data_IF_844269775651
#
_entry.id   IF_844269775651
#
_cell.length_a   1.000
_cell.length_b   1.000
_cell.length_c   1.000
_cell.angle_alpha   90.00
_cell.angle_beta   90.00
_cell.angle_gamma   90.00
#
_symmetry.space_group_name_H-M   'P 1'
#
loop_
_entity.id
_entity.type
_entity.pdbx_description
1 polymer ?
#
# COMPACT_ATOMS: atom_id res chain seq x y z
N UNK A 1 12.64 21.72 3.52
CA UNK A 1 12.55 21.42 2.26
C UNK A 1 11.98 20.43 2.13
N UNK A 2 10.26 20.86 1.62
CA UNK A 2 9.36 19.95 0.87
C UNK A 2 9.61 19.30 0.19
N UNK A 3 9.75 17.96 -0.09
CA UNK A 3 10.78 17.45 -1.01
C UNK A 3 8.92 17.09 -1.86
N UNK A 4 9.04 17.27 -3.21
CA UNK A 4 8.28 17.39 -4.03
C UNK A 4 7.66 15.69 -4.05
N UNK A 5 6.30 15.91 -4.60
CA UNK A 5 5.74 14.77 -4.43
C UNK A 5 6.20 14.15 -5.73
N UNK A 6 6.58 14.99 -6.98
CA UNK A 6 6.84 14.54 -8.40
C UNK A 6 8.31 13.91 -8.13
N UNK A 7 9.36 13.30 -7.08
CA UNK A 7 10.43 13.26 -6.67
C UNK A 7 10.30 11.94 -5.76
N UNK A 8 9.07 11.31 -5.61
CA UNK A 8 8.19 10.19 -4.85
C UNK A 8 8.35 8.82 -5.77
N UNK A 9 9.59 8.44 -5.96
CA UNK A 9 9.92 7.13 -7.29
C UNK A 9 8.64 5.67 -5.83
N UNK A 10 7.44 5.25 -6.53
CA UNK A 10 6.83 4.21 -5.72
C UNK A 10 7.11 2.80 -6.73
N UNK A 11 7.24 1.81 -5.74
CA UNK A 11 7.10 0.23 -6.39
C UNK A 11 5.65 0.04 -5.09
N UNK A 12 4.97 -0.76 -6.83
CA UNK A 12 4.08 -1.89 -6.15
C UNK A 12 4.49 -3.31 -6.07
N UNK A 13 4.10 -3.92 -4.60
CA UNK A 13 4.30 -5.26 -4.72
C UNK A 13 2.74 -5.67 -4.60
N UNK A 14 2.37 -6.16 -5.51
CA UNK A 14 0.90 -7.06 -5.78
C UNK A 14 0.33 -5.80 -6.72
N UNK A 15 -0.70 -6.57 -7.50
CA UNK A 15 -2.25 -5.64 -8.69
C UNK A 15 -3.19 -6.18 -7.54
N UNK A 16 -3.78 -6.76 -6.65
CA UNK A 16 -4.96 -6.32 -6.51
C UNK A 16 -5.96 -5.25 -6.49
N UNK A 17 -7.34 -5.77 -6.01
CA UNK A 17 -8.44 -4.38 -5.85
C UNK A 17 -7.63 -3.23 -5.68
N UNK A 18 -7.51 -3.08 -3.87
CA UNK A 18 -6.39 -1.64 -3.18
C UNK A 18 -5.31 -1.25 -4.01
N UNK A 19 -4.34 -2.49 -4.43
CA UNK A 19 -2.97 -1.86 -5.41
C UNK A 19 -3.42 -1.10 -6.59
N UNK A 20 -4.69 -1.76 -7.15
CA UNK A 20 -5.37 -1.07 -8.63
C UNK A 20 -6.02 0.58 -8.08
N UNK A 21 -6.45 0.59 -7.05
CA UNK A 21 -7.35 1.83 -7.05
C UNK A 21 -6.11 2.85 -6.29
N UNK A 22 -5.42 2.40 -5.62
CA UNK A 22 -4.25 3.03 -4.65
C UNK A 22 -3.24 3.70 -5.80
N UNK A 23 -2.79 2.70 -6.61
CA UNK A 23 -1.79 2.85 -7.20
C UNK A 23 -2.68 4.12 -8.33
N UNK A 24 -3.68 3.94 -9.23
CA UNK A 24 -3.92 5.01 -10.22
C UNK A 24 -4.25 6.22 -9.51
N UNK A 25 -4.83 6.30 -7.93
CA UNK A 25 -4.73 7.53 -7.16
C UNK A 25 -3.47 8.26 -6.99
N UNK A 26 -2.32 7.57 -6.53
CA UNK A 26 -1.28 8.17 -6.96
C UNK A 26 -0.41 8.78 -7.79
N UNK A 27 -0.75 8.03 -9.42
CA UNK A 27 0.07 8.41 -10.45
C UNK A 27 -1.44 9.52 -10.64
N UNK A 28 -2.63 9.73 -10.64
CA UNK A 28 -3.15 10.62 -10.93
C UNK A 28 -2.95 12.11 -9.87
N UNK A 29 -1.79 12.16 -8.60
CA UNK A 29 -1.73 13.22 -7.76
C UNK A 29 -0.34 13.36 -8.45
N UNK A 30 0.68 12.66 -9.15
CA UNK A 30 1.82 13.31 -9.78
C UNK A 30 3.07 12.05 -9.19
N UNK A 31 2.91 11.11 -8.50
CA UNK A 31 3.43 10.39 -7.91
C UNK A 31 4.59 9.79 -9.07
N UNK A 32 5.25 9.38 -9.40
CA UNK A 32 6.25 8.55 -10.14
C UNK A 32 5.75 6.94 -9.70
N UNK A 33 4.94 5.89 -10.31
CA UNK A 33 4.98 4.55 -10.15
C UNK A 33 5.65 4.23 -10.99
N UNK A 34 7.23 3.31 -10.83
CA UNK A 34 7.73 3.16 -11.45
C UNK A 34 8.03 1.43 -11.73
N UNK A 35 7.35 1.17 -11.01
CA UNK A 35 7.08 -0.79 -11.30
C UNK A 35 5.97 -1.13 -10.48
N UNK A 36 5.14 -1.88 -10.92
CA UNK A 36 4.51 -2.77 -10.16
C UNK A 36 4.85 -4.67 -10.67
N UNK A 37 4.89 -5.24 -9.07
CA UNK A 37 4.74 -7.00 -9.14
C UNK A 37 3.96 -7.61 -9.26
N UNK A 38 3.64 -8.19 -9.60
CA UNK A 38 2.35 -9.43 -9.48
C UNK A 38 2.63 -10.91 -10.14
N UNK A 39 2.14 -11.67 -9.28
CA UNK A 39 2.72 -13.17 -9.41
C UNK A 39 1.98 -13.88 -11.12
N UNK A 40 1.23 -12.92 -11.20
CA UNK A 40 0.39 -12.87 -12.86
C UNK A 40 0.29 -12.01 -13.79
N UNK A 41 1.08 -11.95 -15.10
CA UNK A 41 1.60 -11.17 -16.19
C UNK A 41 0.33 -10.41 -16.13
N UNK A 42 -0.37 -10.81 -16.52
CA UNK A 42 -1.63 -10.13 -16.59
C UNK A 42 -2.48 -8.62 -15.40
N UNK A 43 -2.47 -9.23 -14.29
CA UNK A 43 -2.38 -8.48 -13.16
C UNK A 43 -1.40 -7.02 -13.14
N UNK A 44 -0.28 -7.79 -13.81
CA UNK A 44 0.85 -6.61 -13.75
C UNK A 44 0.98 -5.92 -14.85
N UNK A 45 0.95 -6.12 -15.80
CA UNK A 45 1.04 -5.65 -17.03
C UNK A 45 -0.95 -4.69 -16.91
N UNK A 46 -1.53 -4.69 -16.85
CA UNK A 46 -2.94 -4.19 -16.84
C UNK A 46 -2.95 -3.36 -16.09
N UNK A 47 -2.33 -3.10 -14.37
CA UNK A 47 -2.41 -2.11 -13.60
C UNK A 47 -1.12 -1.10 -13.83
N UNK A 48 0.14 -2.01 -14.60
CA UNK A 48 1.57 -0.80 -15.00
C UNK A 48 1.30 -0.06 -15.92
N UNK A 49 0.47 -0.78 -17.33
CA UNK A 49 -0.24 0.05 -18.10
C UNK A 49 -0.89 1.60 -18.12
N UNK A 50 -1.99 1.23 -16.80
CA UNK A 50 -2.87 2.33 -16.19
C UNK A 50 -2.58 3.16 -15.50
N UNK A 51 -0.77 3.35 -15.06
CA UNK A 51 0.24 4.49 -14.15
C UNK A 51 1.48 4.52 -15.15
N UNK A 52 1.30 3.99 -16.40
CA UNK A 52 2.71 4.11 -17.15
C UNK A 52 3.89 3.98 -17.12
N UNK A 53 3.86 2.64 -15.93
CA UNK A 53 4.88 2.01 -14.89
C UNK A 53 5.54 0.62 -15.68
N UNK A 54 6.77 0.31 -15.62
CA UNK A 54 7.53 -1.18 -15.86
C UNK A 54 6.44 -2.30 -14.99
N UNK A 55 6.52 -3.48 -15.20
CA UNK A 55 6.05 -4.76 -14.30
C UNK A 55 7.36 -5.56 -14.79
N UNK A 56 6.27 -6.51 -13.37
CA UNK A 56 7.46 -7.98 -13.42
C UNK A 56 6.76 -8.93 -12.58
N UNK A 57 6.89 -10.21 -12.91
CA UNK A 57 6.22 -11.33 -12.39
C UNK A 57 7.46 -11.57 -11.23
N UNK A 58 8.81 -11.72 -11.37
CA UNK A 58 9.93 -11.92 -10.87
C UNK A 58 10.14 -11.25 -9.68
N UNK A 59 10.06 -11.52 -8.24
CA UNK A 59 10.61 -10.63 -6.74
C UNK A 59 11.94 -10.16 -7.39
N UNK A 60 12.80 -10.97 -7.96
CA UNK A 60 14.45 -10.94 -7.72
C UNK A 60 14.50 -9.58 -8.62
N UNK A 61 13.60 -9.57 -9.86
CA UNK A 61 13.88 -8.03 -10.97
C UNK A 61 13.00 -6.96 -10.09
N UNK A 62 12.53 -6.66 -8.92
CA UNK A 62 11.84 -5.85 -8.73
C UNK A 62 12.81 -4.39 -8.59
N UNK A 63 12.62 -3.38 -9.22
CA UNK A 63 13.81 -2.19 -9.03
C UNK A 63 14.11 -1.91 -7.36
N UNK A 64 15.66 -1.42 -7.00
CA UNK A 64 15.80 -1.78 -5.91
C UNK A 64 16.13 -0.01 -5.87
N UNK A 65 15.92 0.99 -6.22
CA UNK A 65 16.45 2.43 -6.48
C UNK A 65 14.78 3.38 -6.02
N UNK A 66 13.70 2.75 -5.62
CA UNK A 66 12.74 2.93 -5.45
C UNK A 66 12.64 4.17 -4.18
N UNK A 67 11.92 4.78 -3.84
CA UNK A 67 12.15 5.76 -2.23
C UNK A 67 10.71 4.61 -1.18
N UNK A 68 9.76 4.66 -1.82
CA UNK A 68 8.80 3.87 -1.50
C UNK A 68 8.12 2.66 -1.73
N UNK A 69 7.82 1.46 -1.32
CA UNK A 69 7.83 0.10 -1.77
C UNK A 69 6.20 0.09 -1.06
N UNK A 70 4.98 -0.33 -1.83
CA UNK A 70 3.70 -0.37 -1.29
C UNK A 70 3.61 -2.03 -1.60
N UNK A 71 3.29 -2.82 -0.22
CA UNK A 71 3.17 -4.08 -0.18
C UNK A 71 1.47 -4.09 0.21
N UNK A 72 0.67 -4.68 -1.21
CA UNK A 72 -0.91 -5.18 -1.22
C UNK A 72 -0.89 -6.47 -1.49
N UNK A 73 -0.58 -7.63 -0.71
CA UNK A 73 -0.61 -9.02 -0.83
C UNK A 73 -1.68 -9.52 -0.41
N UNK A 74 -2.43 -10.70 -0.48
CA UNK A 74 -2.82 -11.15 0.79
C UNK A 74 -2.04 -11.95 1.74
N UNK A 75 -2.50 -11.39 3.16
CA UNK A 75 -1.96 -11.88 3.98
C UNK A 75 -0.63 -13.11 3.95
N UNK A 76 -1.45 -14.03 4.09
CA UNK A 76 -0.44 -15.31 3.82
C UNK A 76 1.15 -15.62 2.98
N UNK A 77 0.36 -14.77 1.61
CA UNK A 77 1.73 -14.42 0.69
C UNK A 77 2.69 -13.47 1.02
N UNK A 78 1.90 -12.62 1.70
CA UNK A 78 2.98 -11.19 2.12
C UNK A 78 4.10 -11.46 3.54
N UNK A 79 3.80 -12.09 4.61
CA UNK A 79 4.39 -13.41 5.27
C UNK A 79 5.43 -13.99 4.96
N UNK A 80 4.90 -14.58 3.54
CA UNK A 80 5.61 -16.12 2.96
C UNK A 80 6.74 -15.04 2.48
N UNK A 81 6.85 -14.15 1.32
CA UNK A 81 7.46 -13.86 0.53
C UNK A 81 8.36 -12.72 0.91
N UNK A 82 8.45 -12.28 2.32
CA UNK A 82 8.74 -10.79 2.85
C UNK A 82 10.29 -10.57 2.74
N UNK A 83 10.93 -12.04 3.22
CA UNK A 83 12.39 -11.83 3.11
C UNK A 83 12.78 -11.57 1.31
N UNK A 84 12.46 -12.82 0.49
CA UNK A 84 12.91 -12.22 -0.60
C UNK A 84 12.01 -10.94 -1.32
N UNK A 85 11.06 -10.18 -0.54
CA UNK A 85 10.67 -8.38 -1.53
C UNK A 85 11.28 -7.62 -0.79
N UNK A 86 12.20 -7.95 0.05
CA UNK A 86 13.31 -6.75 0.96
C UNK A 86 14.87 -7.07 0.30
N UNK A 87 15.11 -8.13 0.01
CA UNK A 87 16.13 -8.16 -0.05
C UNK A 87 16.89 -7.13 -0.85
N UNK A 88 18.01 -7.28 -0.59
CA UNK A 88 18.94 -5.66 -1.34
C UNK A 88 18.31 -4.33 -1.70
N UNK A 89 17.25 -3.84 -0.31
CA UNK A 89 16.47 -2.60 -0.03
C UNK A 89 16.09 -2.41 1.00
N UNK A 90 16.94 -2.52 2.03
CA UNK A 90 16.37 -2.92 3.16
C UNK A 90 16.34 -0.79 4.07
N UNK A 91 16.66 0.02 3.01
CA UNK A 91 17.18 1.60 3.28
C UNK A 91 15.80 2.23 2.58
N UNK A 92 15.36 1.96 1.80
CA UNK A 92 13.69 2.15 1.01
C UNK A 92 12.76 2.06 2.27
N UNK A 93 11.87 3.61 2.56
CA UNK A 93 10.61 2.92 3.30
C UNK A 93 9.81 2.27 2.58
N UNK A 94 9.53 1.05 3.82
CA UNK A 94 8.49 0.13 3.09
C UNK A 94 7.12 0.12 3.99
N UNK A 95 5.86 -0.15 3.36
CA UNK A 95 4.11 0.17 4.21
C UNK A 95 3.45 -1.06 3.47
N UNK A 96 2.67 -1.91 4.12
CA UNK A 96 2.07 -2.64 3.60
C UNK A 96 0.55 -2.09 3.89
N UNK A 97 -0.40 -2.29 3.04
CA UNK A 97 -1.64 -1.94 3.23
C UNK A 97 -2.83 -2.75 3.98
N UNK A 98 -2.13 -4.26 4.78
CA UNK A 98 -2.93 -5.03 5.59
C UNK A 98 -3.96 -4.41 6.90
N UNK A 99 -4.96 -4.06 6.93
CA UNK A 99 -5.36 -3.40 8.19
C UNK A 99 -5.37 -4.70 9.42
N UNK A 100 -4.93 -6.18 9.42
CA UNK A 100 -4.86 -7.08 9.84
C UNK A 100 -3.37 -7.52 10.82
N UNK A 101 -2.24 -7.41 10.03
CA UNK A 101 -1.17 -7.83 10.18
C UNK A 101 -0.73 -5.90 10.79
N UNK A 102 0.14 -6.85 11.96
CA UNK A 102 0.66 -5.57 12.64
C UNK A 102 2.48 -5.07 12.08
N UNK A 103 2.67 -3.55 12.30
CA UNK A 103 4.14 -3.16 11.36
C UNK A 103 4.70 -3.65 12.26
N UNK A 104 4.65 -4.66 13.36
CA UNK A 104 6.12 -5.05 13.56
C UNK A 104 6.34 -6.54 12.69
N UNK A 105 5.77 -6.65 11.61
CA UNK A 105 5.99 -7.84 10.59
C UNK A 105 7.40 -7.53 9.70
N UNK A 106 7.93 -6.30 9.70
CA UNK A 106 8.81 -5.99 9.37
C UNK A 106 10.05 -5.43 9.99
N UNK A 107 9.86 -5.36 11.74
CA UNK A 107 11.16 -5.53 12.47
C UNK A 107 12.24 -6.33 12.11
N UNK A 108 13.20 -5.48 12.12
CA UNK A 108 14.89 -6.70 11.49
C UNK A 108 14.61 -7.10 10.10
N UNK A 109 13.82 -6.19 9.18
CA UNK A 109 13.92 -6.94 7.79
C UNK A 109 14.43 -5.43 7.04
N UNK A 110 13.90 -4.98 7.54
CA UNK A 110 13.97 -3.55 6.94
C UNK A 110 14.46 -2.21 7.84
N UNK A 111 15.11 -1.32 7.42
CA UNK A 111 15.50 -0.27 8.52
C UNK A 111 14.08 1.25 8.68
N UNK A 112 13.29 1.17 7.53
CA UNK A 112 12.30 2.20 7.34
C UNK A 112 11.05 2.01 7.35
N UNK A 113 9.77 2.05 7.59
CA UNK A 113 8.81 0.51 7.41
C UNK A 113 7.66 1.42 8.45
N UNK A 114 6.40 0.84 7.79
CA UNK A 114 5.41 1.02 8.65
C UNK A 114 4.09 0.79 7.68
N UNK A 115 2.94 1.05 7.79
CA UNK A 115 1.65 0.79 7.46
C UNK A 115 0.96 1.98 6.46
N UNK A 116 0.17 1.80 5.46
CA UNK A 116 -0.38 2.82 4.84
C UNK A 116 -1.92 1.93 4.16
N UNK A 117 -3.05 2.04 5.34
CA UNK A 117 -4.41 1.50 5.47
C UNK A 117 -5.34 2.11 4.94
N UNK A 118 -5.67 2.27 3.41
CA UNK A 118 -6.87 2.91 3.56
C UNK A 118 -7.71 1.86 3.48
N UNK A 119 -9.19 2.49 4.65
CA UNK A 119 -10.16 1.16 4.88
C UNK A 119 -11.14 1.87 4.26
N UNK A 120 -11.19 0.69 3.36
CA UNK A 120 -12.36 0.73 1.93
C UNK A 120 -12.87 -0.66 1.24
N UNK A 121 -13.84 -1.14 0.96
CA UNK A 121 -13.56 -2.08 0.06
C UNK A 121 -13.63 -1.88 -1.40
N UNK A 122 -12.52 -2.31 -1.82
CA UNK A 122 -11.74 -2.23 -3.19
C UNK A 122 -12.76 -2.71 -4.25
N UNK A 123 -13.02 -2.57 -5.65
CA UNK A 123 -12.95 -3.35 -7.13
C UNK A 123 -12.24 -2.40 -7.69
N UNK A 124 -11.78 -3.83 -8.38
CA UNK A 124 -11.18 -3.22 -10.08
C UNK A 124 -12.36 -2.56 -11.17
N UNK A 125 -13.55 -2.70 -10.44
CA UNK A 125 -14.63 -2.55 -11.64
C UNK A 125 -15.25 -0.81 -11.17
N UNK A 126 -14.76 -0.67 -9.94
CA UNK A 126 -15.16 0.94 -9.79
C UNK A 126 -14.23 1.42 -8.61
N UNK A 127 -14.12 2.99 -9.88
CA UNK A 127 -13.72 3.95 -9.22
C UNK A 127 -13.75 4.15 -8.01
N UNK A 128 -12.89 4.51 -7.15
CA UNK A 128 -12.87 4.79 -5.53
C UNK A 128 -12.60 6.50 -5.32
N UNK A 129 -13.38 6.83 -4.85
CA UNK A 129 -12.94 8.58 -4.78
C UNK A 129 -12.35 8.60 -3.06
N UNK A 130 -10.89 8.50 -3.03
CA UNK A 130 -10.24 8.66 -2.13
C UNK A 130 -10.72 10.11 -0.78
N UNK A 131 -10.84 11.03 -1.47
CA UNK A 131 -11.10 12.24 -0.69
C UNK A 131 -11.71 12.13 0.57
N UNK A 132 -12.70 11.06 0.50
CA UNK A 132 -13.41 10.27 2.03
C UNK A 132 -13.02 9.08 2.51
N UNK A 133 -11.98 8.56 1.76
CA UNK A 133 -11.49 7.31 2.33
C UNK A 133 -10.70 7.56 3.62
N UNK A 134 -10.98 7.06 4.94
CA UNK A 134 -9.87 7.54 6.18
C UNK A 134 -8.93 6.39 5.93
N UNK A 135 -7.50 7.02 5.71
CA UNK A 135 -6.79 6.24 5.95
C UNK A 135 -5.44 6.53 6.92
N UNK A 136 -5.04 5.08 7.67
CA UNK A 136 -4.69 4.84 8.49
C UNK A 136 -3.43 4.84 8.28
N UNK A 137 -2.24 5.26 9.00
CA UNK A 137 -0.40 5.63 8.88
C UNK A 137 -0.06 4.87 10.03
N UNK A 138 1.20 4.08 10.43
CA UNK A 138 1.83 4.13 11.39
C UNK A 138 3.63 3.68 10.75
N UNK A 139 4.50 4.25 11.31
CA UNK A 139 5.74 4.05 11.06
C UNK A 139 6.25 3.40 12.26
N UNK A 140 7.68 3.38 12.43
CA UNK A 140 8.87 3.13 13.04
C UNK A 140 9.44 4.42 13.51
N UNK A 141 9.08 5.78 13.10
CA UNK A 141 9.90 7.16 13.29
C UNK A 141 8.85 8.09 12.78
N UNK A 142 8.85 9.14 13.66
CA UNK A 142 8.05 10.09 14.07
C UNK A 142 8.54 11.06 12.18
N UNK A 143 9.76 10.68 11.27
CA UNK A 143 9.93 11.45 10.01
C UNK A 143 9.31 10.42 9.16
N UNK A 144 9.18 9.33 9.23
CA UNK A 144 8.39 8.05 8.29
C UNK A 144 6.62 8.48 8.29
N UNK A 145 6.38 8.68 9.46
CA UNK A 145 5.07 9.23 10.11
C UNK A 145 4.63 10.21 9.22
N UNK A 146 5.25 11.50 9.28
CA UNK A 146 4.88 12.12 8.35
C UNK A 146 4.85 12.16 7.13
N UNK A 147 5.97 11.59 6.60
CA UNK A 147 6.32 11.79 5.35
C UNK A 147 4.61 10.94 4.96
N UNK A 148 4.43 9.96 5.61
CA UNK A 148 3.11 8.69 5.14
C UNK A 148 2.05 9.60 5.26
N UNK A 149 1.62 10.46 6.29
CA UNK A 149 0.79 11.62 6.35
C UNK A 149 0.91 12.43 5.24
N UNK A 150 1.67 12.99 4.57
CA UNK A 150 1.71 14.11 3.61
C UNK A 150 1.17 13.37 2.46
N UNK A 151 1.77 12.14 2.07
CA UNK A 151 1.04 11.36 1.14
C UNK A 151 -0.63 10.89 0.90
N UNK A 152 -0.85 10.66 2.35
CA UNK A 152 -2.44 10.52 2.52
C UNK A 152 -3.02 11.79 2.09
N UNK A 153 -2.47 12.57 2.99
CA UNK A 153 -3.24 13.68 2.51
C UNK A 153 -3.44 14.54 1.20
N UNK A 154 -2.48 14.11 0.49
CA UNK A 154 -2.88 14.17 -1.34
C UNK A 154 -3.88 13.60 -1.50
N UNK A 155 -4.03 12.18 -1.17
CA UNK A 155 -5.35 11.31 -1.78
C UNK A 155 -6.72 11.59 -0.45
N UNK A 156 -6.95 12.22 0.53
CA UNK A 156 -7.32 11.82 1.45
C UNK A 156 -7.72 13.36 2.73
N UNK A 157 -8.97 13.74 3.13
CA UNK A 157 -9.01 14.82 3.74
C UNK A 157 -9.31 13.68 5.00
N UNK A 158 -9.24 12.33 5.18
CA UNK A 158 -9.53 11.88 6.48
C UNK A 158 -8.30 10.59 6.66
N UNK A 159 -7.31 11.96 7.35
CA UNK A 159 -5.86 10.98 7.67
C UNK A 159 -5.69 10.88 8.96
N UNK A 160 -5.19 9.89 10.10
CA UNK A 160 -5.44 9.66 11.46
C UNK A 160 -3.81 8.55 11.31
N UNK A 161 -3.44 9.12 12.52
CA UNK A 161 -2.77 7.71 13.04
C UNK A 161 -3.16 6.54 13.99
N UNK A 162 -2.50 5.32 13.59
CA UNK A 162 -3.37 4.39 14.14
C UNK A 162 -2.23 3.29 14.40
N UNK A 163 -2.28 2.67 15.74
CA UNK A 163 -1.17 1.55 15.84
C UNK A 163 -1.86 0.24 15.28
N UNK A 164 -0.82 -0.76 15.67
CA UNK A 164 -1.72 -2.13 15.27
C UNK A 164 -2.70 -2.31 15.63
N UNK A 165 -2.99 -2.29 17.24
CA UNK A 165 -4.33 -3.07 18.05
C UNK A 165 -5.41 -1.90 17.62
N UNK A 166 -5.29 -0.69 17.44
CA UNK A 166 -5.99 0.07 17.27
C UNK A 166 -6.60 0.13 15.71
N UNK A 167 -5.74 -0.30 14.48
CA UNK A 167 -5.69 -0.77 13.45
C UNK A 167 -6.73 -2.06 13.12
N UNK A 168 -6.09 -2.65 13.99
CA UNK A 168 -6.88 -4.15 13.85
C UNK A 168 -8.25 -3.98 14.64
N UNK A 169 -8.55 -3.43 15.43
CA UNK A 169 -10.12 -3.14 16.20
C UNK A 169 -10.83 -2.33 15.16
N UNK A 170 -10.42 -1.23 14.38
CA UNK A 170 -10.92 -1.19 13.40
C UNK A 170 -11.40 -1.21 11.84
N UNK A 171 -10.42 -2.23 11.96
CA UNK A 171 -10.44 -3.01 10.41
C UNK A 171 -11.59 -4.22 11.17
N UNK A 172 -11.59 -4.61 11.94
CA UNK A 172 -12.49 -6.05 11.98
C UNK A 172 -14.13 -5.28 12.47
N UNK A 173 -14.23 -4.07 12.89
CA UNK A 173 -15.78 -3.60 13.10
C UNK A 173 -16.04 -3.39 11.76
N UNK A 174 -15.08 -2.66 10.72
CA UNK A 174 -15.57 -1.98 8.99
C UNK A 174 -15.90 -4.07 8.65
N UNK A 175 -14.98 -4.85 8.41
CA UNK A 175 -15.64 -6.47 8.24
C UNK A 175 -16.65 -6.47 8.75
N UNK A 176 -17.08 -6.40 10.13
CA UNK A 176 -18.35 -6.80 10.52
C UNK A 176 -19.65 -6.18 9.75
N UNK A 177 -19.45 -4.88 9.93
CA UNK A 177 -20.27 -4.25 9.20
C UNK A 177 -20.65 -3.86 7.44
N UNK A 178 -19.23 -4.14 7.08
CA UNK A 178 -19.98 -4.55 5.47
C UNK A 178 -19.68 -5.76 5.25
N UNK A 179 -19.06 -6.93 5.76
CA UNK A 179 -19.70 -8.51 5.04
C UNK A 179 -20.47 -9.09 5.71
N UNK A 180 -21.26 -8.36 7.04
CA UNK A 180 -22.13 -9.05 7.37
C UNK A 180 -23.60 -8.33 7.13
N UNK A 181 -23.21 -7.14 6.53
CA UNK A 181 -24.78 -6.29 6.10
C UNK A 181 -24.75 -7.09 4.67
N UNK A 182 -23.86 -7.16 3.83
CA UNK A 182 -24.00 -8.32 2.25
C UNK A 182 -24.57 -9.58 2.84
N UNK A 183 -23.96 -10.00 3.91
CA UNK A 183 -25.07 -11.63 3.80
C UNK A 183 -26.00 -11.79 4.24
N UNK A 184 -26.35 -10.42 4.61
CA UNK A 184 -28.19 -10.70 5.04
C UNK A 184 -28.79 -9.97 4.56
N UNK A 185 -28.69 -9.16 3.23
CA UNK A 185 -29.29 -8.64 1.98
C UNK A 185 -28.89 -9.53 0.87
N UNK A 186 -28.09 -10.53 0.60
CA UNK A 186 -27.77 -11.83 -0.36
C UNK A 186 -28.62 -12.91 -0.22
#
# INVERSE_FOLDING_TARGET
MKRSIEDTSVVFIGAGNLATNLAKALYYKGFRIVQVYSRTEESARTLAQAVEAAYTTDLSSVAADARLYIVSLKDAAFVQLLPEIVAGKENALWVHTAGSIPMDVWAGKVNRYGVFYPMETFSKQRTVDFRQIPVFVESNSAEDTRTLKDIASVLSENVYEADSEQRKSLHLAAVFTCNFTNHMYA
#
